data_IF_232503021785
#
_entry.id   IF_232503021785
#
_cell.length_a   1.000
_cell.length_b   1.000
_cell.length_c   1.000
_cell.angle_alpha   90.00
_cell.angle_beta   90.00
_cell.angle_gamma   90.00
#
_symmetry.space_group_name_H-M   'P 1'
#
loop_
_entity.id
_entity.type
_entity.pdbx_description
1 polymer ?
#
# COMPACT_ATOMS: atom_id res chain seq x y z
N UNK A 1 21.64 9.20 -11.27
CA UNK A 1 20.83 7.44 -11.44
C UNK A 1 19.83 8.20 -12.22
N UNK A 2 18.95 7.56 -13.25
CA UNK A 2 17.91 7.96 -13.87
C UNK A 2 16.98 7.41 -12.75
N UNK A 3 15.87 7.63 -12.32
CA UNK A 3 14.91 8.31 -11.11
C UNK A 3 14.01 6.37 -12.17
N UNK A 4 13.91 6.29 -13.56
CA UNK A 4 13.54 5.06 -13.86
C UNK A 4 14.26 3.82 -13.15
N UNK A 5 15.51 3.81 -13.16
CA UNK A 5 16.28 2.40 -12.40
C UNK A 5 15.65 2.27 -11.14
N UNK A 6 15.44 3.44 -10.33
CA UNK A 6 14.73 3.34 -9.02
C UNK A 6 13.45 2.70 -8.44
N UNK A 7 12.80 2.77 -9.71
CA UNK A 7 11.06 2.04 -9.69
C UNK A 7 11.16 0.98 -10.56
N UNK A 8 12.48 0.67 -11.37
CA UNK A 8 12.03 -0.81 -12.21
C UNK A 8 11.81 -2.04 -11.00
N UNK A 9 11.13 -2.80 -11.40
CA UNK A 9 10.77 -4.19 -10.36
C UNK A 9 11.40 -4.77 -9.75
N UNK A 10 12.82 -4.79 -10.78
CA UNK A 10 13.98 -5.97 -9.54
C UNK A 10 14.97 -4.83 -9.61
N UNK A 11 15.22 -3.46 -9.04
CA UNK A 11 15.77 -2.68 -8.38
C UNK A 11 15.77 -2.83 -6.85
N UNK A 12 16.40 -2.83 -6.69
CA UNK A 12 17.31 -2.95 -4.93
C UNK A 12 15.83 -2.18 -4.41
N UNK A 13 15.45 -1.25 -4.98
CA UNK A 13 14.38 -0.46 -4.08
C UNK A 13 13.08 -1.27 -3.98
N UNK A 14 12.62 -1.93 -5.25
CA UNK A 14 11.45 -2.81 -4.73
C UNK A 14 11.73 -3.73 -4.28
N UNK A 15 12.68 -4.53 -4.47
CA UNK A 15 13.31 -5.18 -3.10
C UNK A 15 13.10 -5.23 -1.87
N UNK A 16 13.61 -4.24 -1.47
CA UNK A 16 13.89 -3.36 -0.08
C UNK A 16 12.34 -3.03 0.10
N UNK A 17 11.53 -2.58 -0.65
CA UNK A 17 9.72 -2.41 0.10
C UNK A 17 8.93 -3.84 0.43
N UNK A 18 9.43 -4.63 -0.59
CA UNK A 18 8.51 -5.83 -0.74
C UNK A 18 9.60 -6.72 0.85
N UNK A 19 10.32 -6.46 0.88
CA UNK A 19 11.07 -7.35 2.52
C UNK A 19 10.14 -6.12 3.43
N UNK A 20 10.35 -4.87 3.49
CA UNK A 20 9.11 -4.01 4.62
C UNK A 20 7.60 -4.18 4.72
N UNK A 21 7.31 -4.78 3.79
CA UNK A 21 6.12 -4.85 3.53
C UNK A 21 5.62 -6.14 4.46
N UNK A 22 6.34 -7.73 4.19
CA UNK A 22 6.07 -8.61 4.91
C UNK A 22 5.89 -8.07 6.44
N UNK A 23 6.90 -7.26 6.95
CA UNK A 23 7.02 -6.88 8.19
C UNK A 23 5.96 -6.17 8.87
N UNK A 24 5.18 -5.48 8.08
CA UNK A 24 3.89 -4.88 8.43
C UNK A 24 2.19 -5.75 9.20
N UNK A 25 2.04 -5.65 10.03
CA UNK A 25 0.85 -6.84 9.84
C UNK A 25 0.12 -6.49 8.77
N UNK A 26 -0.64 -7.62 8.22
CA UNK A 26 -1.28 -7.72 6.86
C UNK A 26 -2.64 -6.99 6.58
N UNK A 27 -3.17 -6.45 7.49
CA UNK A 27 -3.88 -5.16 7.62
C UNK A 27 -3.66 -4.17 7.83
N UNK A 28 -2.61 -3.81 8.30
CA UNK A 28 -1.62 -2.60 7.63
C UNK A 28 -1.02 -2.19 6.59
N UNK A 29 -0.40 -3.06 5.66
CA UNK A 29 0.00 -3.72 4.27
C UNK A 29 -0.86 -3.34 3.47
N UNK A 30 -2.26 -4.00 3.66
CA UNK A 30 -3.55 -3.89 2.72
C UNK A 30 -4.21 -2.59 2.75
N UNK A 31 -4.32 -1.65 3.89
CA UNK A 31 -4.53 -0.48 4.34
C UNK A 31 -3.85 0.23 3.31
N UNK A 32 -2.37 0.45 3.55
CA UNK A 32 -1.24 0.90 2.77
C UNK A 32 -1.50 0.88 1.19
N UNK A 33 -1.51 -0.47 1.00
CA UNK A 33 -1.23 -0.50 -0.80
C UNK A 33 -2.85 0.06 -1.33
N UNK A 34 -3.85 -0.21 -0.84
CA UNK A 34 -5.42 0.21 -0.91
C UNK A 34 -5.08 1.92 -1.80
N UNK A 35 -4.96 2.36 -0.28
CA UNK A 35 -4.33 3.99 -0.44
C UNK A 35 -3.40 4.22 -1.16
N UNK A 36 -2.82 3.65 -1.52
CA UNK A 36 -1.50 4.02 -2.69
C UNK A 36 -2.13 3.33 -4.36
N UNK A 37 -3.16 2.88 -4.43
CA UNK A 37 -3.70 2.13 -5.86
C UNK A 37 -4.53 3.12 -5.74
N UNK A 38 -5.25 4.01 -4.86
CA UNK A 38 -6.36 4.69 -5.52
C UNK A 38 -6.47 5.98 -6.64
N UNK A 39 -7.10 5.57 -7.16
CA UNK A 39 -6.83 7.21 -8.35
C UNK A 39 -7.98 7.43 -7.97
N UNK A 40 -8.38 8.94 -7.91
CA UNK A 40 -9.12 9.67 -8.40
C UNK A 40 -10.18 10.09 -9.12
N UNK A 41 -11.53 10.00 -9.00
CA UNK A 41 -12.60 9.05 -10.47
C UNK A 41 -12.38 10.31 -11.17
N UNK A 42 -11.55 11.73 -11.47
CA UNK A 42 -11.67 12.86 -11.75
C UNK A 42 -11.05 12.89 -13.01
N UNK A 43 -9.95 11.54 -13.45
CA UNK A 43 -9.28 11.49 -14.38
C UNK A 43 -9.38 10.45 -15.94
N UNK A 44 -9.56 10.56 -16.80
CA UNK A 44 -10.42 9.52 -17.94
C UNK A 44 -9.76 8.29 -18.11
N UNK A 45 -10.45 7.20 -18.28
CA UNK A 45 -10.09 5.92 -17.91
C UNK A 45 -11.09 4.74 -17.44
N UNK A 46 -10.93 3.62 -17.03
CA UNK A 46 -11.97 2.59 -16.39
C UNK A 46 -10.67 2.05 -15.71
N UNK A 47 -10.32 1.97 -14.40
CA UNK A 47 -10.05 0.94 -13.82
C UNK A 47 -10.54 0.65 -12.35
N UNK A 48 -10.25 -0.33 -11.83
CA UNK A 48 -11.44 -0.53 -10.10
C UNK A 48 -10.66 -0.22 -8.98
N UNK A 49 -9.91 0.75 -9.42
CA UNK A 49 -9.14 1.70 -8.42
C UNK A 49 -9.60 2.66 -8.69
N UNK A 50 -10.07 3.30 -9.57
CA UNK A 50 -11.05 4.63 -9.80
C UNK A 50 -12.10 4.80 -8.79
N UNK A 51 -12.07 5.20 -7.79
CA UNK A 51 -12.53 4.86 -6.78
C UNK A 51 -12.71 6.06 -5.75
N UNK A 52 -13.94 6.95 -4.61
CA UNK A 52 -14.18 7.70 -3.96
C UNK A 52 -13.10 6.53 -2.85
N UNK A 53 -12.79 7.50 -1.34
CA UNK A 53 -13.00 6.98 -0.07
C UNK A 53 -13.96 5.96 0.52
N UNK A 54 -15.56 6.23 0.00
CA UNK A 54 -16.15 5.67 0.70
C UNK A 54 -16.21 3.94 -0.11
N UNK A 55 -16.38 4.65 -1.32
CA UNK A 55 -16.30 3.22 -2.22
C UNK A 55 -15.09 2.29 -2.37
N UNK A 56 -14.27 2.20 -1.51
CA UNK A 56 -12.89 1.82 -1.23
C UNK A 56 -12.85 0.54 -0.38
N UNK A 57 -14.13 1.47 0.73
CA UNK A 57 -14.54 0.59 1.89
C UNK A 57 -15.17 -0.82 1.78
N UNK A 58 -16.63 -0.57 0.49
CA UNK A 58 -17.33 -0.73 0.08
C UNK A 58 -17.15 -1.45 -0.72
N UNK A 59 -16.08 -2.08 -1.65
CA UNK A 59 -15.91 -2.71 -2.48
C UNK A 59 -14.25 -3.44 -2.21
N UNK A 60 -13.86 -3.20 -0.95
CA UNK A 60 -12.33 -3.81 -0.74
C UNK A 60 -12.45 -5.06 -0.80
N UNK A 61 -12.98 -6.27 -0.95
CA UNK A 61 -13.12 -7.38 -0.98
C UNK A 61 -12.51 -7.55 -2.33
N UNK A 62 -12.60 -6.98 -3.60
CA UNK A 62 -12.46 -7.05 -4.96
C UNK A 62 -11.12 -6.49 -4.75
N UNK A 63 -11.01 -5.43 -4.14
CA UNK A 63 -9.46 -4.52 -4.04
C UNK A 63 -8.73 -4.81 -3.30
N UNK A 64 -8.57 -6.13 -2.69
CA UNK A 64 -7.66 -6.95 -1.92
C UNK A 64 -7.92 -8.30 -2.76
N UNK A 65 -8.80 -8.68 -3.30
CA UNK A 65 -8.09 -9.99 -4.26
C UNK A 65 -6.98 -9.48 -5.45
N UNK A 66 -7.41 -8.30 -5.80
CA UNK A 66 -6.38 -7.55 -6.99
C UNK A 66 -5.45 -7.35 -6.34
N UNK A 67 -5.00 -7.32 -5.26
CA UNK A 67 -3.66 -7.18 -4.79
C UNK A 67 -3.54 -8.46 -4.60
N UNK A 68 -3.66 -9.72 -4.42
CA UNK A 68 -3.44 -11.13 -3.60
C UNK A 68 -3.56 -11.33 -2.31
N UNK A 69 -4.47 -10.17 -1.50
CA UNK A 69 -4.40 -10.00 -0.81
C UNK A 69 -6.09 -10.05 0.19
N UNK A 70 -6.83 -11.09 -0.29
CA UNK A 70 -7.83 -11.72 0.09
C UNK A 70 -7.91 -12.78 1.03
N UNK A 71 -7.07 -13.44 1.60
CA UNK A 71 -7.20 -14.59 2.60
C UNK A 71 -6.48 -13.51 4.35
N UNK A 72 -6.73 -13.67 4.74
CA UNK A 72 -6.57 -13.51 6.50
C UNK A 72 -6.55 -11.84 6.37
N UNK A 73 -6.59 -10.96 5.93
CA UNK A 73 -7.05 -9.44 6.05
C UNK A 73 -8.18 -9.51 6.38
N UNK A 74 -8.77 -8.79 7.74
CA UNK A 74 -10.53 -8.81 8.26
C UNK A 74 -10.51 -7.45 7.77
N UNK A 75 -11.99 -7.02 7.09
CA UNK A 75 -12.47 -6.10 6.39
C UNK A 75 -12.77 -4.87 7.53
N UNK A 76 -12.30 -3.60 6.79
CA UNK A 76 -12.10 -2.31 7.54
C UNK A 76 -14.20 -2.07 7.66
N UNK A 77 -14.51 -1.02 8.59
CA UNK A 77 -15.87 -1.22 9.05
C UNK A 77 -15.78 0.46 8.72
N UNK A 78 -14.76 1.25 8.51
CA UNK A 78 -14.96 2.54 7.97
C UNK A 78 -13.78 3.22 7.27
N UNK A 79 -14.25 4.36 6.48
CA UNK A 79 -12.71 4.89 5.49
C UNK A 79 -11.59 5.55 6.59
N UNK A 80 -12.30 5.54 8.14
CA UNK A 80 -11.06 6.25 9.07
C UNK A 80 -10.32 5.23 9.38
N UNK A 81 -11.07 3.97 10.16
CA UNK A 81 -10.34 3.04 10.31
C UNK A 81 -8.91 2.23 9.07
N UNK A 82 -9.41 2.93 8.33
CA UNK A 82 -8.52 2.12 6.75
C UNK A 82 -7.70 3.53 7.11
N UNK A 83 -7.99 4.71 7.23
CA UNK A 83 -6.65 5.95 6.79
C UNK A 83 -5.80 5.33 8.30
N UNK A 84 -6.23 4.96 9.11
CA UNK A 84 -5.39 5.09 10.30
C UNK A 84 -4.40 4.12 10.13
N UNK A 85 -4.94 2.76 9.63
CA UNK A 85 -4.37 1.26 9.70
C UNK A 85 -3.08 1.33 8.46
N UNK A 86 -3.10 2.17 7.59
CA UNK A 86 -2.60 2.54 6.61
C UNK A 86 -1.28 3.84 6.96
N UNK A 87 -1.91 4.79 7.30
CA UNK A 87 -1.07 5.58 7.98
C UNK A 87 -0.05 5.01 9.17
N UNK A 88 -0.54 4.09 10.06
CA UNK A 88 0.51 2.78 10.50
C UNK A 88 1.54 2.55 9.92
N UNK A 89 0.84 1.67 8.99
CA UNK A 89 1.70 0.74 7.90
C UNK A 89 2.52 1.75 7.18
N UNK A 90 2.27 3.15 6.87
CA UNK A 90 3.43 4.35 6.58
C UNK A 90 4.85 4.39 7.47
N UNK A 91 4.38 4.88 8.45
CA UNK A 91 4.95 5.09 9.62
C UNK A 91 5.88 3.54 9.90
N UNK A 92 5.26 3.11 9.90
CA UNK A 92 6.58 1.80 10.47
C UNK A 92 7.18 1.64 8.64
N UNK A 93 7.06 1.54 7.83
CA UNK A 93 7.50 1.65 6.32
C UNK A 93 8.62 2.63 6.74
N UNK A 94 8.21 3.70 7.03
CA UNK A 94 9.46 4.59 7.18
C UNK A 94 10.29 4.60 8.66
N UNK A 95 10.36 4.21 9.05
CA UNK A 95 10.66 3.84 10.63
C UNK A 95 11.97 2.43 9.77
N UNK A 96 11.34 1.59 9.80
CA UNK A 96 12.22 0.53 9.04
C UNK A 96 13.59 0.82 7.38
N UNK A 97 12.75 2.27 7.06
CA UNK A 97 13.72 2.38 5.87
C UNK A 97 14.77 3.89 6.32
N UNK A 98 14.48 4.40 6.94
CA UNK A 98 15.09 4.92 8.07
C UNK A 98 16.47 4.50 8.74
N UNK A 99 15.94 3.29 9.23
CA UNK A 99 17.32 2.49 9.92
C UNK A 99 18.10 1.67 8.69
N UNK A 100 17.10 1.38 7.61
CA UNK A 100 18.21 0.50 6.21
C UNK A 100 19.29 1.66 5.52
N UNK A 101 18.70 3.30 5.66
CA UNK A 101 20.02 4.18 5.05
C UNK A 101 20.61 4.47 6.30
N UNK A 102 20.46 3.95 7.43
CA UNK A 102 21.73 4.13 8.47
C UNK A 102 23.08 3.14 9.03
N UNK A 103 22.58 2.26 8.32
CA UNK A 103 23.14 0.52 8.43
C UNK A 103 23.85 0.85 6.80
N UNK A 104 24.23 1.72 5.52
CA UNK A 104 24.79 1.68 4.80
C UNK A 104 26.14 2.99 4.88
N UNK A 105 26.83 3.06 6.07
CA UNK A 105 28.20 3.39 6.23
C UNK A 105 29.14 2.32 6.38
#
# INVERSE_FOLDING_TARGET
MLAALRYHPQSQWHKTCEVLLDQLPKRQAAAMLMQAARIRPEKMGHSIWMVTARQMVGRQEVLLRSLGLNEGVRYFESVEALQVAGKRGRNKLWQALAVGEVGQE
#
